data_IF_596371395434
#
_entry.id   IF_596371395434
#
_cell.length_a   1.000
_cell.length_b   1.000
_cell.length_c   1.000
_cell.angle_alpha   90.00
_cell.angle_beta   90.00
_cell.angle_gamma   90.00
#
_symmetry.space_group_name_H-M   'P 1'
#
loop_
_entity.id
_entity.type
_entity.pdbx_description
1 polymer ?
#
# COMPACT_ATOMS: atom_id res chain seq x y z
N UNK A 1 -2.05 -44.00 3.66
CA UNK A 1 -1.45 -43.68 2.42
C UNK A 1 -1.72 -41.53 2.23
N UNK A 2 -1.47 -41.15 2.98
CA UNK A 2 -2.05 -39.57 3.33
C UNK A 2 -2.58 -39.35 1.22
N UNK A 3 -3.82 -39.28 0.79
CA UNK A 3 -3.68 -39.14 -0.62
C UNK A 3 -3.56 -37.29 -1.13
N UNK A 4 -2.19 -37.54 -2.13
CA UNK A 4 -1.89 -35.93 -2.47
C UNK A 4 -3.06 -35.12 -2.98
N UNK A 5 -4.35 -35.44 -3.23
CA UNK A 5 -5.36 -34.32 -2.72
C UNK A 5 -5.81 -33.79 -1.49
N UNK A 6 -5.37 -34.52 -0.36
CA UNK A 6 -5.60 -33.35 0.85
C UNK A 6 -4.47 -31.98 0.82
N UNK A 7 -3.38 -32.20 0.85
CA UNK A 7 -2.68 -30.85 0.68
C UNK A 7 -3.15 -30.08 -0.69
N UNK A 8 -3.77 -30.38 -1.43
CA UNK A 8 -4.30 -29.29 -2.91
C UNK A 8 -5.28 -28.71 -1.95
N UNK A 9 -6.23 -29.25 -1.85
CA UNK A 9 -7.62 -28.94 -0.97
C UNK A 9 -7.02 -27.91 0.02
N UNK A 10 -6.57 -28.30 1.19
CA UNK A 10 -5.83 -27.64 1.98
C UNK A 10 -5.23 -25.86 1.02
N UNK A 11 -4.44 -26.16 0.68
CA UNK A 11 -3.80 -24.80 0.19
C UNK A 11 -4.80 -24.26 -0.65
N UNK A 12 -5.79 -24.74 -1.69
CA UNK A 12 -6.43 -24.04 -2.08
C UNK A 12 -7.60 -23.43 -1.16
N UNK A 13 -8.23 -23.70 -0.21
CA UNK A 13 -8.74 -23.61 1.05
C UNK A 13 -8.31 -22.29 1.80
N UNK A 14 -7.04 -22.43 1.97
CA UNK A 14 -6.12 -21.53 2.93
C UNK A 14 -6.06 -19.81 1.87
N UNK A 15 -5.67 -20.29 0.71
CA UNK A 15 -5.53 -19.28 -0.15
C UNK A 15 -6.93 -18.52 -0.69
N UNK A 16 -8.51 -19.20 -0.81
CA UNK A 16 -9.13 -18.58 -0.85
C UNK A 16 -9.65 -17.88 0.72
N UNK A 17 -9.81 -18.51 1.76
CA UNK A 17 -9.43 -17.49 2.93
C UNK A 17 -9.13 -16.52 2.80
N UNK A 18 -7.71 -16.45 2.66
CA UNK A 18 -6.80 -15.44 2.81
C UNK A 18 -7.32 -14.28 1.84
N UNK A 19 -7.70 -14.39 0.49
CA UNK A 19 -8.13 -13.51 -0.32
C UNK A 19 -9.55 -13.06 0.07
N UNK A 20 -10.35 -13.54 0.65
CA UNK A 20 -11.81 -13.46 1.15
C UNK A 20 -11.79 -12.46 2.04
N UNK A 21 -10.64 -12.60 3.73
CA UNK A 21 -9.97 -11.86 4.53
C UNK A 21 -9.57 -10.25 3.77
N UNK A 22 -8.75 -10.69 2.76
CA UNK A 22 -7.82 -9.71 2.35
C UNK A 22 -8.88 -8.48 1.73
N UNK A 23 -10.08 -9.00 0.64
CA UNK A 23 -10.75 -8.09 0.32
C UNK A 23 -11.92 -7.90 1.41
N UNK A 24 -12.17 -7.94 2.82
CA UNK A 24 -12.81 -7.65 3.72
C UNK A 24 -12.04 -6.65 4.05
N UNK A 25 -10.96 -6.42 4.36
CA UNK A 25 -9.96 -5.31 4.55
C UNK A 25 -9.82 -4.26 3.99
N UNK A 26 -9.88 -4.64 2.35
CA UNK A 26 -10.00 -3.62 1.46
C UNK A 26 -10.82 -2.95 1.33
N UNK A 27 -12.45 -3.48 2.10
CA UNK A 27 -13.57 -2.98 1.79
C UNK A 27 -13.71 -2.18 3.11
N UNK A 28 -13.16 -2.38 4.38
CA UNK A 28 -12.98 -1.91 5.61
C UNK A 28 -12.20 -0.32 5.48
N UNK A 29 -11.32 -0.61 5.08
CA UNK A 29 -9.68 0.42 4.51
C UNK A 29 -10.71 1.38 4.20
N UNK A 30 -11.20 1.14 2.74
CA UNK A 30 -12.29 1.53 1.67
C UNK A 30 -12.98 2.75 2.19
N UNK A 31 -14.11 1.90 3.12
CA UNK A 31 -14.98 3.16 3.87
C UNK A 31 -14.64 4.35 4.93
N UNK A 32 -12.93 3.87 5.90
CA UNK A 32 -12.32 4.62 6.59
C UNK A 32 -11.65 6.13 5.49
N UNK A 33 -11.36 5.34 4.33
CA UNK A 33 -11.02 6.55 3.05
C UNK A 33 -11.91 7.58 2.66
N UNK A 34 -12.87 6.69 2.42
CA UNK A 34 -14.14 7.41 1.82
C UNK A 34 -14.64 8.77 3.26
N UNK A 35 -14.48 8.58 4.14
CA UNK A 35 -14.77 9.44 5.36
C UNK A 35 -14.12 10.92 5.28
N UNK A 36 -12.70 10.38 4.74
CA UNK A 36 -11.53 11.89 4.45
C UNK A 36 -12.09 12.57 3.56
N UNK A 37 -13.08 12.82 2.41
CA UNK A 37 -13.37 13.30 1.84
C UNK A 37 -12.42 13.75 0.91
N UNK A 38 -10.94 13.11 0.76
CA UNK A 38 -9.68 13.05 -0.45
C UNK A 38 -9.98 11.87 -1.51
N UNK A 39 -9.66 12.08 -2.85
CA UNK A 39 -9.56 11.06 -3.61
C UNK A 39 -8.95 10.13 -3.34
N UNK A 40 -9.15 9.21 -3.79
CA UNK A 40 -9.14 7.48 -3.23
C UNK A 40 -8.40 6.61 -4.51
N UNK A 41 -7.68 6.22 -4.54
CA UNK A 41 -7.16 4.90 -5.77
C UNK A 41 -6.90 3.84 -4.62
N UNK A 42 -7.68 2.51 -5.19
CA UNK A 42 -7.70 1.07 -4.81
C UNK A 42 -6.88 0.42 -5.32
N UNK A 43 -6.11 -0.37 -4.40
CA UNK A 43 -4.95 -1.08 -4.67
C UNK A 43 -5.70 -2.31 -4.22
N UNK A 44 -5.57 -3.60 -4.69
CA UNK A 44 -5.94 -4.83 -4.33
C UNK A 44 -4.91 -5.81 -3.67
N UNK A 45 -3.50 -5.17 -3.84
CA UNK A 45 -2.54 -6.23 -3.35
C UNK A 45 -1.56 -5.18 -2.39
N UNK A 46 -1.15 -5.34 -1.16
CA UNK A 46 -0.64 -4.10 -0.70
C UNK A 46 0.88 -4.83 -0.27
N UNK A 47 1.79 -3.66 -0.65
CA UNK A 47 3.10 -3.39 -1.21
C UNK A 47 4.07 -3.55 -0.33
N UNK A 48 3.08 -3.23 1.06
CA UNK A 48 4.36 -4.18 2.06
C UNK A 48 3.96 -5.27 2.38
N UNK A 49 3.74 -6.35 1.41
CA UNK A 49 3.51 -8.03 1.67
C UNK A 49 4.63 -8.28 1.02
N UNK A 50 5.83 -9.26 2.11
CA UNK A 50 6.81 -9.60 1.84
C UNK A 50 6.67 -10.37 0.53
N UNK A 51 6.04 -11.21 0.15
CA UNK A 51 5.65 -11.99 -0.89
C UNK A 51 5.72 -11.57 -2.40
N UNK A 52 4.57 -10.20 -1.98
CA UNK A 52 4.68 -9.23 -3.15
C UNK A 52 5.53 -8.03 -3.45
N UNK A 53 6.14 -7.85 -2.72
CA UNK A 53 7.92 -6.77 -2.64
C UNK A 53 9.24 -7.83 -3.24
N UNK A 54 8.73 -9.33 -3.77
CA UNK A 54 9.87 -10.12 -4.03
C UNK A 54 9.86 -10.22 -5.76
N UNK A 55 8.33 -10.15 -6.20
CA UNK A 55 7.78 -10.73 -6.97
C UNK A 55 6.92 -9.35 -7.82
N UNK A 56 6.92 -8.11 -6.91
CA UNK A 56 6.18 -7.18 -7.69
C UNK A 56 6.52 -6.39 -8.93
N UNK A 57 8.25 -6.56 -8.98
CA UNK A 57 8.60 -5.80 -10.36
C UNK A 57 8.87 -6.70 -11.26
N UNK A 58 8.20 -8.29 -11.18
CA UNK A 58 8.38 -9.04 -11.86
C UNK A 58 7.02 -9.37 -12.78
N UNK A 59 6.11 -9.30 -12.35
CA UNK A 59 4.92 -9.36 -12.22
C UNK A 59 4.25 -7.86 -13.07
N UNK A 60 4.99 -7.12 -12.66
CA UNK A 60 4.50 -5.71 -13.27
C UNK A 60 5.00 -5.66 -14.38
N UNK A 61 6.33 -6.09 -14.82
CA UNK A 61 7.17 -6.13 -15.89
C UNK A 61 6.50 -6.93 -16.81
N UNK A 62 5.98 -7.91 -16.73
CA UNK A 62 5.32 -8.93 -17.34
C UNK A 62 4.10 -8.31 -18.02
N UNK A 63 2.94 -7.84 -16.46
CA UNK A 63 1.84 -7.20 -17.16
C UNK A 63 1.65 -6.12 -17.99
N UNK A 64 3.17 -4.97 -18.36
CA UNK A 64 2.98 -4.17 -18.67
C UNK A 64 2.97 -4.48 -20.15
N UNK A 65 3.41 -5.42 -20.63
CA UNK A 65 3.55 -6.03 -21.50
C UNK A 65 2.76 -6.05 -22.30
N UNK A 66 1.10 -6.47 -21.97
CA UNK A 66 -0.06 -6.71 -22.19
C UNK A 66 -0.30 -5.25 -22.87
N UNK A 67 -1.63 -4.99 -23.94
CA UNK A 67 -2.04 -3.89 -24.72
C UNK A 67 -2.79 -3.39 -23.48
N UNK A 68 -3.74 -3.57 -22.44
CA UNK A 68 -4.16 -2.99 -21.55
C UNK A 68 -3.59 -2.54 -20.27
N UNK A 69 -2.38 -3.08 -20.07
CA UNK A 69 -1.55 -2.56 -18.57
C UNK A 69 -1.41 -1.28 -18.81
N UNK A 70 -1.83 -0.30 -19.05
CA UNK A 70 -1.68 1.38 -18.18
C UNK A 70 -2.82 1.39 -17.61
N UNK A 71 -3.11 0.57 -16.52
CA UNK A 71 -4.22 0.76 -15.28
C UNK A 71 -3.55 1.16 -13.98
N UNK A 72 -4.68 1.61 -13.07
CA UNK A 72 -3.90 1.91 -11.87
C UNK A 72 -3.19 0.78 -11.08
N UNK A 73 -3.57 -0.38 -11.09
CA UNK A 73 -2.55 -1.41 -10.97
C UNK A 73 -0.96 -1.51 -11.15
N UNK A 74 -0.75 -1.13 -12.44
CA UNK A 74 0.60 -1.47 -12.92
C UNK A 74 1.54 -0.16 -12.49
N UNK A 75 0.38 1.08 -12.53
CA UNK A 75 1.17 2.19 -11.87
C UNK A 75 1.50 2.60 -10.12
N UNK A 76 0.52 1.90 -9.37
CA UNK A 76 0.66 2.05 -8.12
C UNK A 76 1.23 0.97 -7.34
N UNK A 77 1.07 -0.42 -8.12
CA UNK A 77 0.77 -2.12 -7.23
C UNK A 77 2.34 -2.16 -7.20
N UNK A 78 3.59 -1.33 -6.57
CA UNK A 78 4.78 -1.83 -6.46
C UNK A 78 6.20 -0.84 -5.66
N UNK A 79 6.93 -1.28 -5.43
CA UNK A 79 7.69 -0.26 -4.80
C UNK A 79 8.54 0.71 -5.24
N UNK A 80 8.47 1.61 -4.90
CA UNK A 80 9.50 2.77 -5.40
C UNK A 80 7.90 2.93 -6.24
N UNK A 81 7.07 2.71 -6.81
CA UNK A 81 5.93 3.27 -7.64
C UNK A 81 5.93 5.47 -7.84
N UNK A 82 6.27 6.41 -6.62
CA UNK A 82 6.58 7.52 -6.00
C UNK A 82 7.36 7.83 -7.58
N UNK A 83 8.70 7.00 -7.57
CA UNK A 83 9.94 7.33 -8.18
C UNK A 83 9.63 8.41 -9.81
N UNK A 84 8.98 7.36 -10.48
CA UNK A 84 8.74 7.54 -11.60
C UNK A 84 7.41 8.38 -12.10
N UNK A 85 6.61 8.27 -10.93
CA UNK A 85 5.24 8.90 -10.73
C UNK A 85 5.24 10.76 -10.49
N UNK A 86 6.48 10.89 -9.59
CA UNK A 86 6.73 11.92 -8.99
C UNK A 86 5.18 12.95 -8.69
N UNK A 87 4.82 14.26 -9.79
CA UNK A 87 4.05 15.38 -9.77
C UNK A 87 2.72 14.61 -10.18
N UNK A 88 2.89 13.92 -10.98
CA UNK A 88 1.59 13.20 -12.35
C UNK A 88 0.18 12.73 -10.79
N UNK A 89 -0.08 12.18 -10.23
CA UNK A 89 -0.51 11.81 -9.64
C UNK A 89 -1.33 12.94 -8.52
N UNK A 90 -0.45 13.44 -8.15
CA UNK A 90 -0.74 15.38 -7.67
C UNK A 90 -1.88 16.02 -8.66
N UNK A 91 -0.78 15.86 -9.57
CA UNK A 91 -1.78 17.13 -11.29
C UNK A 91 -3.10 16.16 -11.44
N UNK A 92 -3.43 14.90 -10.97
CA UNK A 92 -4.60 14.42 -11.46
C UNK A 92 -5.47 14.32 -10.15
N UNK A 93 -5.02 14.02 -8.96
CA UNK A 93 -5.90 14.06 -8.03
C UNK A 93 -5.61 15.09 -7.09
N UNK A 94 -4.69 15.87 -7.08
CA UNK A 94 -5.47 16.99 -6.43
C UNK A 94 -3.63 16.97 -5.13
N UNK A 95 -4.27 18.49 -4.27
CA UNK A 95 -2.36 18.13 -3.42
C UNK A 95 -2.90 16.96 -1.91
N UNK A 96 -3.82 16.25 -2.29
CA UNK A 96 -3.87 14.99 -0.99
C UNK A 96 -4.33 14.13 -1.66
N UNK A 97 -3.93 12.71 -2.06
CA UNK A 97 -5.15 11.37 -2.49
C UNK A 97 -4.73 10.49 -1.07
N UNK A 98 -5.76 9.62 -1.65
CA UNK A 98 -5.76 8.02 -0.34
C UNK A 98 -5.27 7.24 -1.71
N UNK A 99 -4.16 6.23 -1.15
CA UNK A 99 -4.28 5.23 -1.47
C UNK A 99 -4.69 3.87 -0.28
N UNK A 100 -5.17 3.13 -1.29
CA UNK A 100 -6.70 2.03 -0.11
C UNK A 100 -5.74 0.65 -0.36
N UNK A 101 -5.12 0.22 0.47
CA UNK A 101 -4.58 -0.99 0.46
C UNK A 101 -5.04 -2.04 1.27
N UNK A 102 -5.47 -3.56 1.25
CA UNK A 102 -5.88 -4.27 2.63
C UNK A 102 -4.84 -4.17 3.64
N UNK A 103 -4.25 -3.99 3.74
CA UNK A 103 -2.77 -3.38 5.05
C UNK A 103 -3.29 -2.16 5.72
N UNK A 104 -3.33 -0.94 4.61
CA UNK A 104 -3.70 0.06 5.05
C UNK A 104 -3.90 1.02 3.90
N UNK A 105 -4.28 2.04 4.77
CA UNK A 105 -4.64 3.52 4.03
C UNK A 105 -3.43 4.27 3.84
N UNK A 106 -2.50 4.67 3.07
CA UNK A 106 -1.72 5.49 2.69
C UNK A 106 -2.11 6.63 2.14
N UNK A 107 -2.14 7.74 2.95
CA UNK A 107 -2.42 9.32 2.16
C UNK A 107 -1.16 9.82 2.07
N UNK A 108 -1.07 10.59 0.78
CA UNK A 108 -0.10 11.09 -0.17
C UNK A 108 -0.94 13.11 -0.26
N UNK A 109 0.32 13.69 0.68
CA UNK A 109 0.27 15.54 0.47
C UNK A 109 1.38 15.56 0.06
N UNK A 110 1.24 17.26 -1.18
CA UNK A 110 1.89 17.76 -1.46
C UNK A 110 2.10 18.97 -0.93
N UNK A 111 1.01 19.45 -0.24
CA UNK A 111 1.32 20.74 0.59
C UNK A 111 2.41 20.82 1.44
N UNK A 112 3.57 21.62 1.26
CA UNK A 112 4.33 21.60 2.40
C UNK A 112 3.80 22.76 4.01
N UNK A 113 2.85 23.28 4.21
CA UNK A 113 1.92 23.80 4.94
C UNK A 113 1.46 22.56 6.13
N UNK A 114 0.66 21.79 4.74
CA UNK A 114 -0.15 20.61 5.78
C UNK A 114 1.10 19.40 6.08
N UNK A 115 2.16 18.94 5.51
CA UNK A 115 3.08 18.09 5.62
C UNK A 115 3.92 18.94 6.91
N UNK A 116 4.49 20.05 7.17
CA UNK A 116 5.14 20.72 8.13
C UNK A 116 4.18 20.26 9.52
N UNK A 117 2.47 20.72 9.22
CA UNK A 117 1.68 20.62 10.49
C UNK A 117 1.70 18.83 10.87
N UNK A 118 1.52 18.10 9.89
CA UNK A 118 1.71 16.24 10.23
C UNK A 118 3.14 16.61 11.01
N UNK A 119 4.24 16.56 10.71
CA UNK A 119 5.44 16.66 11.33
C UNK A 119 5.74 17.33 12.33
N UNK A 120 5.26 18.33 12.87
CA UNK A 120 4.79 19.11 14.41
C UNK A 120 3.50 18.51 15.21
N UNK A 121 3.12 17.60 14.98
CA UNK A 121 1.83 16.53 15.24
C UNK A 121 2.47 15.14 15.37
N UNK A 122 3.96 15.16 15.44
CA UNK A 122 4.30 13.64 15.29
C UNK A 122 3.61 13.04 16.64
N UNK A 123 3.06 12.94 17.33
CA UNK A 123 2.16 12.00 18.68
C UNK A 123 0.66 11.66 17.99
N UNK A 124 0.28 12.57 17.29
CA UNK A 124 -1.06 11.59 16.59
C UNK A 124 -0.66 11.13 15.02
N UNK A 125 0.52 11.59 14.27
CA UNK A 125 0.91 10.61 13.27
C UNK A 125 2.51 9.77 14.00
N UNK A 126 2.35 8.72 14.59
CA UNK A 126 3.68 7.74 14.66
C UNK A 126 3.95 7.21 13.39
N UNK A 127 5.54 7.47 13.31
CA UNK A 127 6.29 6.69 12.31
C UNK A 127 5.51 5.04 12.35
N UNK A 128 5.60 4.66 10.63
CA UNK A 128 5.10 3.54 10.59
C UNK A 128 6.70 2.29 10.61
N UNK A 129 6.54 1.95 11.80
CA UNK A 129 7.40 1.22 12.17
C UNK A 129 7.62 -0.02 11.10
N UNK A 130 6.94 -1.22 10.44
CA UNK A 130 6.95 -1.62 9.49
C UNK A 130 8.02 -1.11 8.38
N UNK A 131 7.97 0.19 7.87
CA UNK A 131 8.87 0.82 7.30
C UNK A 131 10.19 0.73 7.93
N UNK A 132 10.21 1.74 9.14
CA UNK A 132 11.40 2.25 9.66
C UNK A 132 12.09 1.53 10.42
N UNK A 133 11.70 -0.03 10.68
CA UNK A 133 11.51 -1.08 11.56
C UNK A 133 13.82 -1.13 11.34
N UNK A 134 13.83 -1.55 10.77
CA UNK A 134 15.49 -1.74 10.36
C UNK A 134 16.62 -0.57 10.38
N UNK A 135 15.95 0.68 10.18
CA UNK A 135 16.27 1.72 10.56
C UNK A 135 15.88 2.42 12.20
N UNK A 136 15.11 1.64 12.95
CA UNK A 136 15.13 1.85 14.18
C UNK A 136 16.10 2.12 15.34
N UNK A 137 17.52 2.95 14.74
CA UNK A 137 18.32 3.24 15.89
C UNK A 137 17.04 4.22 16.52
N UNK A 138 17.16 4.26 17.87
CA UNK A 138 16.89 5.49 18.79
C UNK A 138 18.00 6.10 18.74
N UNK A 139 16.86 7.00 18.29
CA UNK A 139 17.75 8.73 17.98
C UNK A 139 17.72 9.15 19.67
N UNK A 140 18.45 9.31 20.08
CA UNK A 140 19.00 9.62 21.70
C UNK A 140 17.72 11.38 21.59
N UNK A 141 17.20 11.01 22.22
CA UNK A 141 16.61 12.76 22.86
C UNK A 141 17.22 13.69 22.91
N UNK A 142 17.90 14.85 21.82
CA UNK A 142 18.46 15.65 21.92
C UNK A 142 17.40 17.04 22.24
N UNK A 143 17.25 16.78 23.75
CA UNK A 143 16.84 18.11 24.45
C UNK A 143 17.62 19.10 24.20
N UNK A 144 16.38 19.92 23.42
CA UNK A 144 16.97 21.47 23.45
C UNK A 144 15.71 22.13 23.95
#
# INVERSE_FOLDING_TARGET
MASIFTPIVTITGLTSLWIVYSSICLICNYVKAAKLGLPIRVIPISHTNPVWMLVDRKVISIIKRLPFANNSFTRYNYRGWELPDRYYSHREMGEAFVLVTPGRNWIYVSNPDTLLDVFKRRTDFPRCLELTGMTNVPHARVDY
#
